data_IF_343993886446
#
_entry.id   IF_343993886446
#
_cell.length_a   1.000
_cell.length_b   1.000
_cell.length_c   1.000
_cell.angle_alpha   90.00
_cell.angle_beta   90.00
_cell.angle_gamma   90.00
#
_symmetry.space_group_name_H-M   'P 1'
#
loop_
_entity.id
_entity.type
_entity.pdbx_description
1 polymer ?
#
# COMPACT_ATOMS: atom_id res chain seq x y z
N UNK A 1 -32.99 -5.07 -17.08
CA UNK A 1 -32.22 -4.22 -18.02
C UNK A 1 -30.71 -3.41 -17.26
N UNK A 2 -29.86 -3.78 -17.50
CA UNK A 2 -28.89 -2.74 -17.54
C UNK A 2 -28.78 -1.97 -18.48
N UNK A 3 -29.41 -0.79 -18.04
CA UNK A 3 -29.33 0.70 -18.78
C UNK A 3 -27.90 1.22 -19.22
N UNK A 4 -27.28 1.19 -20.26
CA UNK A 4 -25.91 1.51 -20.31
C UNK A 4 -25.81 3.37 -20.28
N UNK A 5 -25.64 3.90 -19.24
CA UNK A 5 -25.55 5.19 -18.98
C UNK A 5 -23.63 5.13 -19.39
N UNK A 6 -22.84 5.89 -20.31
CA UNK A 6 -22.16 5.82 -20.92
C UNK A 6 -21.41 7.51 -19.90
N UNK A 7 -20.05 6.86 -19.06
CA UNK A 7 -19.87 8.02 -18.10
C UNK A 7 -18.88 9.27 -19.49
N UNK A 8 -19.33 10.67 -19.13
CA UNK A 8 -19.19 11.57 -20.53
C UNK A 8 -18.07 12.27 -19.69
N UNK A 9 -17.64 12.30 -18.38
CA UNK A 9 -16.53 13.23 -17.82
C UNK A 9 -15.22 12.16 -17.69
N UNK A 10 -14.43 12.84 -17.36
CA UNK A 10 -12.58 12.57 -17.73
C UNK A 10 -12.60 11.56 -16.60
N UNK A 11 -11.54 10.77 -16.03
CA UNK A 11 -11.19 9.61 -15.11
C UNK A 11 -11.34 10.45 -13.64
N UNK A 12 -9.88 11.80 -13.93
CA UNK A 12 -10.24 12.17 -12.76
C UNK A 12 -11.18 13.62 -12.23
N UNK A 13 -12.24 13.63 -12.74
CA UNK A 13 -12.99 14.61 -12.33
C UNK A 13 -14.07 13.15 -11.74
N UNK A 14 -14.22 12.30 -12.61
CA UNK A 14 -15.06 11.38 -12.03
C UNK A 14 -14.48 10.43 -10.26
N UNK A 15 -13.09 10.65 -10.11
CA UNK A 15 -12.63 10.29 -8.84
C UNK A 15 -12.57 11.27 -8.06
N UNK A 16 -12.65 12.41 -8.36
CA UNK A 16 -12.55 14.14 -7.26
C UNK A 16 -13.84 13.62 -6.77
N UNK A 17 -14.96 13.18 -7.63
CA UNK A 17 -16.21 13.57 -6.82
C UNK A 17 -16.45 12.04 -5.81
N UNK A 18 -16.60 12.19 -4.69
CA UNK A 18 -16.93 11.51 -3.77
C UNK A 18 -17.72 10.25 -3.58
N UNK A 19 -18.82 10.99 -4.15
CA UNK A 19 -20.19 9.76 -4.30
C UNK A 19 -19.97 9.50 -5.55
N UNK A 20 -19.42 9.84 -6.46
CA UNK A 20 -19.26 8.47 -7.69
C UNK A 20 -18.04 7.61 -7.19
N UNK A 21 -16.94 7.90 -6.82
CA UNK A 21 -15.94 7.17 -6.41
C UNK A 21 -16.55 6.28 -5.34
N UNK A 22 -17.68 6.37 -4.47
CA UNK A 22 -18.21 5.48 -3.52
C UNK A 22 -18.98 4.31 -4.11
N UNK A 23 -19.63 5.15 -5.11
CA UNK A 23 -20.48 4.20 -6.25
C UNK A 23 -19.82 3.15 -7.14
N UNK A 24 -18.76 3.70 -7.30
CA UNK A 24 -17.71 2.72 -8.33
C UNK A 24 -17.18 1.52 -7.76
N UNK A 25 -16.40 2.33 -6.31
CA UNK A 25 -16.31 1.36 -5.06
C UNK A 25 -17.02 -0.12 -5.20
N UNK A 26 -18.39 0.60 -4.58
CA UNK A 26 -19.40 -0.14 -4.26
C UNK A 26 -19.84 -1.11 -5.41
N UNK A 27 -19.90 -0.79 -6.52
CA UNK A 27 -20.07 -1.48 -7.73
C UNK A 27 -19.51 -2.48 -8.35
N UNK A 28 -17.85 -1.98 -8.18
CA UNK A 28 -16.81 -3.07 -8.44
C UNK A 28 -17.11 -3.91 -7.09
N UNK A 29 -17.27 -3.60 -6.16
CA UNK A 29 -17.30 -4.81 -4.67
C UNK A 29 -18.19 -5.63 -5.13
N UNK A 30 -19.42 -5.18 -5.54
CA UNK A 30 -20.99 -6.02 -5.66
C UNK A 30 -20.53 -6.99 -7.35
N UNK A 31 -19.50 -6.89 -8.04
CA UNK A 31 -18.95 -8.09 -8.85
C UNK A 31 -18.23 -8.58 -8.41
N UNK A 32 -17.55 -8.64 -7.84
CA UNK A 32 -15.97 -8.85 -7.27
C UNK A 32 -16.84 -9.91 -5.98
N UNK A 33 -18.23 -10.13 -4.88
CA UNK A 33 -18.94 -10.56 -4.37
C UNK A 33 -19.97 -11.87 -5.78
N UNK A 34 -20.11 -11.14 -6.47
CA UNK A 34 -20.74 -11.62 -7.38
C UNK A 34 -19.60 -13.22 -7.74
N UNK A 35 -18.63 -13.15 -7.95
CA UNK A 35 -17.64 -13.76 -8.12
C UNK A 35 -16.72 -14.85 -7.27
N UNK A 36 -17.73 -14.71 -6.10
CA UNK A 36 -16.78 -15.36 -4.48
C UNK A 36 -16.11 -14.76 -4.25
N UNK A 37 -15.12 -14.14 -4.48
CA UNK A 37 -13.98 -12.66 -4.00
C UNK A 37 -14.50 -12.19 -2.57
N UNK A 38 -14.35 -12.43 -1.55
CA UNK A 38 -14.26 -11.27 -0.41
C UNK A 38 -13.56 -10.06 -0.89
N UNK A 39 -14.53 -8.96 0.01
CA UNK A 39 -14.44 -7.63 -0.76
C UNK A 39 -14.81 -6.93 1.09
N UNK A 40 -13.61 -5.96 1.44
CA UNK A 40 -13.54 -5.32 2.23
C UNK A 40 -13.42 -3.86 2.47
N UNK A 41 -13.69 -2.94 2.88
CA UNK A 41 -13.69 -1.42 2.63
C UNK A 41 -12.86 -1.01 3.92
N UNK A 42 -11.98 -0.22 3.61
CA UNK A 42 -11.14 0.58 4.86
C UNK A 42 -11.72 1.86 5.63
N UNK A 43 -12.18 1.80 6.91
CA UNK A 43 -12.47 2.98 7.63
C UNK A 43 -11.73 4.45 7.75
N UNK A 44 -10.05 3.65 7.55
CA UNK A 44 -9.59 4.21 7.42
C UNK A 44 -8.24 3.91 6.58
N UNK A 45 -7.20 3.40 7.02
CA UNK A 45 -5.97 3.24 6.60
C UNK A 45 -6.16 1.76 5.91
N UNK A 46 -5.78 1.88 4.63
CA UNK A 46 -6.16 0.74 3.36
C UNK A 46 -5.16 -0.81 3.64
N UNK A 47 -3.90 0.32 3.55
CA UNK A 47 -2.48 -0.37 3.85
C UNK A 47 -2.65 -1.44 5.31
N UNK A 48 -3.07 -0.74 6.48
CA UNK A 48 -3.30 -1.60 7.48
C UNK A 48 -4.56 -2.63 7.11
N UNK A 49 -5.34 -2.17 6.63
CA UNK A 49 -6.07 -2.94 6.50
C UNK A 49 -6.21 -4.54 5.77
N UNK A 50 -5.35 -4.33 4.38
CA UNK A 50 -5.17 -5.29 3.94
C UNK A 50 -4.10 -6.49 4.54
N UNK A 51 -3.10 -5.75 5.27
CA UNK A 51 -1.77 -6.40 5.92
C UNK A 51 -2.47 -7.40 7.22
N UNK A 52 -3.87 -6.74 7.87
CA UNK A 52 -4.04 -7.32 8.55
C UNK A 52 -5.05 -8.36 8.42
N UNK A 53 -6.20 -8.25 7.49
CA UNK A 53 -6.55 -9.38 6.50
C UNK A 53 -5.60 -10.63 5.82
N UNK A 54 -3.94 -10.00 4.98
CA UNK A 54 -3.35 -11.22 5.22
C UNK A 54 -2.66 -11.81 6.19
N UNK A 55 -2.74 -11.30 7.42
CA UNK A 55 -2.13 -11.95 8.62
C UNK A 55 -3.26 -12.78 9.56
N UNK A 56 -3.93 -12.42 9.30
CA UNK A 56 -5.94 -13.04 9.52
C UNK A 56 -5.75 -14.51 8.77
N UNK A 57 -5.80 -14.10 7.17
CA UNK A 57 -5.63 -15.34 6.28
C UNK A 57 -4.77 -16.42 6.63
N UNK A 58 -3.45 -16.15 7.18
CA UNK A 58 -2.32 -16.47 7.14
C UNK A 58 -2.58 -17.16 8.62
N UNK A 59 -3.36 -17.23 9.52
CA UNK A 59 -3.79 -17.85 10.74
C UNK A 59 -4.29 -19.54 9.85
N UNK A 60 -4.99 -19.25 9.29
CA UNK A 60 -5.85 -20.73 8.40
C UNK A 60 -5.06 -21.57 7.54
N UNK A 61 -4.36 -20.52 6.83
CA UNK A 61 -4.09 -20.76 5.71
C UNK A 61 -2.58 -20.02 5.01
N UNK A 62 -2.18 -20.89 4.14
CA UNK A 62 -1.09 -20.06 2.99
C UNK A 62 -1.23 -19.23 2.51
N UNK A 63 -0.95 -17.79 2.85
CA UNK A 63 -1.62 -16.80 2.24
C UNK A 63 -0.45 -16.03 1.32
N UNK A 64 -0.76 -15.59 0.32
CA UNK A 64 -0.20 -14.16 -0.40
C UNK A 64 -0.66 -12.86 -1.17
N UNK A 65 -0.04 -12.16 -0.13
CA UNK A 65 -0.85 -10.60 -0.71
C UNK A 65 0.38 -10.37 -1.58
N UNK A 66 -0.18 -10.09 -2.73
CA UNK A 66 0.41 -9.31 -3.88
C UNK A 66 -0.13 -7.31 -3.23
N UNK A 67 0.97 -6.54 -3.73
CA UNK A 67 0.98 -5.82 -4.08
C UNK A 67 2.39 -4.51 -4.16
N UNK A 68 2.72 -3.44 -4.86
CA UNK A 68 3.92 -2.89 -5.49
C UNK A 68 4.42 -2.02 -4.02
N UNK A 69 3.40 -1.63 -3.10
CA UNK A 69 3.98 -0.57 -2.40
C UNK A 69 5.13 -1.30 -1.05
N UNK A 70 6.16 -0.51 -0.93
CA UNK A 70 6.75 -1.16 -0.01
C UNK A 70 6.30 -1.04 1.52
N UNK A 71 5.54 0.29 1.61
CA UNK A 71 4.91 0.33 3.16
C UNK A 71 4.26 -1.30 3.62
N UNK A 72 3.11 -1.82 2.67
CA UNK A 72 2.97 -3.19 2.65
C UNK A 72 3.91 -4.62 3.08
N UNK A 73 4.91 -3.96 2.71
CA UNK A 73 5.93 -4.87 3.29
C UNK A 73 6.39 -4.93 4.48
N UNK A 74 6.30 -3.58 4.67
CA UNK A 74 7.10 -2.77 6.02
C UNK A 74 5.56 -3.79 7.15
N UNK A 75 4.73 -3.26 6.96
CA UNK A 75 3.54 -3.79 7.76
C UNK A 75 3.12 -5.30 7.93
N UNK A 76 3.80 -5.79 6.79
CA UNK A 76 3.62 -7.32 6.78
C UNK A 76 4.51 -7.86 7.97
N UNK A 77 6.00 -7.37 7.96
CA UNK A 77 6.90 -7.74 8.71
C UNK A 77 6.46 -7.59 10.34
N UNK A 78 5.80 -6.02 10.14
CA UNK A 78 5.37 -5.93 11.55
C UNK A 78 4.82 -6.95 12.35
N UNK A 79 3.40 -7.14 11.73
CA UNK A 79 2.22 -7.83 12.18
C UNK A 79 2.69 -9.48 11.65
N UNK A 80 3.31 -10.60 11.28
CA UNK A 80 3.26 -11.14 10.68
C UNK A 80 4.07 -12.21 11.68
N UNK A 81 3.06 -13.54 12.54
CA UNK A 81 3.17 -14.73 13.24
C UNK A 81 4.05 -15.30 12.47
N UNK A 82 4.91 -15.21 13.93
CA UNK A 82 5.92 -16.61 13.17
C UNK A 82 5.48 -18.22 12.93
N UNK A 83 4.33 -18.31 13.86
CA UNK A 83 3.52 -19.41 14.13
C UNK A 83 2.33 -20.16 13.17
N UNK A 84 2.01 -18.74 12.23
CA UNK A 84 0.98 -19.04 11.90
C UNK A 84 1.61 -19.96 10.15
N UNK A 85 0.59 -19.89 9.02
CA UNK A 85 0.86 -20.32 7.82
C UNK A 85 1.89 -19.71 7.23
N UNK A 86 2.60 -20.04 6.09
CA UNK A 86 3.20 -19.36 5.30
C UNK A 86 2.38 -17.65 4.78
N UNK A 87 3.09 -16.91 4.83
CA UNK A 87 2.80 -15.84 4.19
C UNK A 87 3.56 -15.44 3.45
N UNK A 88 3.18 -15.11 1.52
CA UNK A 88 4.54 -14.53 1.30
C UNK A 88 3.82 -12.91 0.90
N UNK A 89 4.75 -12.36 0.37
CA UNK A 89 4.03 -10.95 -0.46
C UNK A 89 4.95 -10.78 -1.95
N UNK A 90 4.46 -10.45 -2.71
CA UNK A 90 4.67 -10.42 -4.12
C UNK A 90 4.45 -9.36 -5.51
N UNK A 91 4.77 -8.67 -5.81
CA UNK A 91 3.95 -7.46 -6.64
C UNK A 91 3.47 -8.18 -7.49
N UNK A 92 2.49 -6.69 -8.14
CA UNK A 92 1.33 -6.98 -8.57
C UNK A 92 2.37 -7.71 -10.47
N UNK A 93 1.49 -8.58 -10.76
CA UNK A 93 1.60 -8.99 -12.19
C UNK A 93 1.77 -8.40 -13.22
N UNK A 94 3.28 -8.10 -13.74
CA UNK A 94 3.63 -7.14 -15.33
C UNK A 94 4.00 -8.02 -16.29
N UNK A 95 3.35 -7.33 -16.96
CA UNK A 95 3.15 -8.34 -18.50
C UNK A 95 4.33 -8.96 -18.71
N UNK A 96 5.60 -8.18 -18.82
CA UNK A 96 7.26 -7.88 -18.77
C UNK A 96 7.84 -9.05 -18.08
N UNK A 97 7.35 -9.29 -17.00
CA UNK A 97 7.99 -9.87 -16.03
C UNK A 97 8.22 -11.57 -15.86
N UNK A 98 9.32 -12.48 -15.88
CA UNK A 98 9.24 -13.64 -16.56
C UNK A 98 8.80 -14.18 -15.52
N UNK A 99 9.22 -13.86 -14.12
CA UNK A 99 9.29 -14.47 -13.07
C UNK A 99 9.07 -13.48 -11.52
N UNK A 100 7.45 -13.37 -11.37
CA UNK A 100 7.85 -12.19 -10.25
C UNK A 100 8.72 -12.69 -8.55
N UNK A 101 9.48 -11.67 -7.96
CA UNK A 101 9.69 -11.82 -7.20
C UNK A 101 9.11 -11.99 -5.75
N UNK A 102 8.88 -13.20 -5.24
CA UNK A 102 7.78 -13.54 -3.98
C UNK A 102 8.91 -13.62 -2.67
N UNK A 103 8.71 -13.02 -1.55
CA UNK A 103 9.09 -12.89 -0.19
C UNK A 103 8.40 -13.94 0.74
N UNK A 104 9.08 -14.77 1.39
CA UNK A 104 8.40 -15.54 2.10
C UNK A 104 8.70 -14.62 3.57
N UNK A 105 7.35 -13.73 4.17
CA UNK A 105 7.68 -12.64 5.11
C UNK A 105 8.32 -13.21 6.58
N UNK A 106 7.97 -14.33 6.69
CA UNK A 106 8.72 -14.93 8.01
C UNK A 106 10.12 -15.30 8.11
N UNK A 107 10.90 -15.51 6.58
CA UNK A 107 12.35 -15.83 6.38
C UNK A 107 12.97 -14.65 7.01
N UNK A 108 12.14 -13.49 5.91
CA UNK A 108 12.21 -12.05 6.04
C UNK A 108 12.03 -11.64 7.66
N UNK A 109 11.50 -11.87 8.25
CA UNK A 109 11.43 -11.78 9.90
C UNK A 109 12.23 -11.88 10.59
N UNK A 110 12.69 -13.36 10.40
CA UNK A 110 13.59 -14.36 11.04
C UNK A 110 15.00 -13.61 10.75
N UNK A 111 15.68 -13.33 8.87
CA UNK A 111 16.42 -13.02 8.77
C UNK A 111 16.89 -11.65 9.62
N UNK A 112 15.91 -10.54 9.43
CA UNK A 112 16.25 -9.21 9.97
C UNK A 112 16.35 -9.31 11.47
N UNK A 113 15.67 -10.35 12.26
CA UNK A 113 15.94 -10.77 13.98
C UNK A 113 14.59 -9.56 14.04
N UNK A 114 14.72 -9.73 15.81
CA UNK A 114 14.01 -9.11 16.39
C UNK A 114 13.54 -7.94 17.28
N UNK A 115 15.06 -7.62 17.51
CA UNK A 115 15.22 -6.40 17.29
C UNK A 115 15.34 -5.37 16.36
N UNK A 116 15.53 -5.85 14.69
CA UNK A 116 15.15 -4.93 13.58
C UNK A 116 13.57 -4.69 13.35
N UNK A 117 12.18 -6.06 13.57
CA UNK A 117 11.42 -6.31 13.19
C UNK A 117 10.81 -5.14 14.28
N UNK A 118 11.18 -5.41 15.61
CA UNK A 118 10.60 -4.19 16.63
C UNK A 118 10.08 -2.83 16.53
N UNK A 119 11.79 -2.33 15.78
CA UNK A 119 11.27 -1.29 15.28
C UNK A 119 11.35 -0.78 14.10
N UNK A 120 10.82 -1.54 13.31
CA UNK A 120 10.89 -1.48 11.48
C UNK A 120 9.73 -0.13 11.68
N UNK A 121 8.96 -0.48 11.88
CA UNK A 121 8.21 0.72 11.74
C UNK A 121 8.97 2.72 11.95
N UNK A 122 9.55 2.39 12.83
CA UNK A 122 10.38 3.37 12.86
C UNK A 122 11.19 3.92 12.06
N UNK A 123 11.89 2.63 11.75
CA UNK A 123 13.07 2.49 10.76
C UNK A 123 12.60 3.19 9.46
N UNK A 124 11.72 2.76 9.24
CA UNK A 124 11.15 3.17 7.79
C UNK A 124 10.38 4.44 8.05
N UNK A 125 10.52 5.27 8.96
CA UNK A 125 10.05 6.45 9.31
C UNK A 125 11.08 7.27 8.78
N UNK A 126 12.24 6.86 9.85
CA UNK A 126 13.31 7.55 9.35
C UNK A 126 13.88 7.75 8.17
N UNK A 127 13.96 6.56 7.13
CA UNK A 127 14.25 6.49 6.18
C UNK A 127 13.47 6.80 5.27
N UNK A 128 12.25 6.95 5.51
CA UNK A 128 11.08 7.95 4.13
C UNK A 128 11.49 9.33 4.59
N UNK A 129 11.70 10.23 5.68
CA UNK A 129 12.28 11.31 5.72
C UNK A 129 13.54 11.57 4.91
N UNK A 130 14.64 10.85 4.98
CA UNK A 130 15.96 11.35 4.66
C UNK A 130 15.59 11.42 3.00
N UNK A 131 14.70 10.26 2.15
CA UNK A 131 14.25 10.33 1.23
C UNK A 131 13.71 11.03 0.68
N UNK A 132 12.53 11.22 1.31
CA UNK A 132 12.32 12.95 1.14
C UNK A 132 12.63 14.29 1.16
N UNK A 133 13.35 14.51 2.18
CA UNK A 133 14.48 15.37 2.72
C UNK A 133 15.54 15.47 1.17
N UNK A 134 16.14 14.48 0.85
CA UNK A 134 17.52 14.63 -0.31
C UNK A 134 16.21 14.81 -1.54
N UNK A 135 15.30 14.32 -1.97
CA UNK A 135 14.49 14.68 -3.44
C UNK A 135 14.02 16.44 -3.01
N UNK A 136 13.74 16.51 -2.11
CA UNK A 136 13.22 17.82 -2.33
C UNK A 136 14.65 18.84 -2.25
N UNK A 137 15.59 18.19 -1.79
CA UNK A 137 16.76 19.57 -1.41
C UNK A 137 17.58 19.36 -2.75
N UNK A 138 17.49 18.44 -3.80
CA UNK A 138 17.69 18.26 -4.98
C UNK A 138 16.82 19.18 -6.48
N UNK A 139 15.61 19.68 -5.29
CA UNK A 139 14.74 20.50 -6.49
C UNK A 139 14.94 21.55 -5.92
N UNK A 140 15.28 21.96 -4.64
CA UNK A 140 15.24 23.45 -4.28
C UNK A 140 16.09 24.50 -4.05
N UNK A 141 17.21 24.66 -5.13
CA UNK A 141 18.03 25.16 -5.38
C UNK A 141 18.00 26.30 -6.40
N UNK A 142 17.08 27.01 -6.73
CA UNK A 142 16.59 27.72 -7.98
C UNK A 142 15.98 28.95 -7.25
N UNK A 143 14.94 28.92 -6.28
CA UNK A 143 13.99 29.63 -5.59
C UNK A 143 14.12 29.75 -4.39
N UNK A 144 15.03 30.49 -3.90
CA UNK A 144 14.83 31.07 -2.12
C UNK A 144 14.56 32.88 -2.39
N UNK A 145 13.56 32.99 -2.11
CA UNK A 145 13.35 34.36 -1.97
C UNK A 145 14.80 35.30 -1.10
N UNK A 146 15.16 36.44 -2.03
CA UNK A 146 15.99 37.20 -0.93
C UNK A 146 15.25 37.80 0.38
N UNK A 147 16.22 37.51 1.19
CA UNK A 147 16.04 37.92 2.54
C UNK A 147 16.11 39.26 2.52
N UNK A 148 15.21 39.88 2.86
CA UNK A 148 15.38 41.08 2.82
C UNK A 148 15.82 42.00 4.33
N UNK A 149 16.87 42.10 4.45
CA UNK A 149 17.56 42.68 5.61
C UNK A 149 16.81 44.00 5.62
N UNK A 150 16.13 44.49 6.83
CA UNK A 150 15.22 45.95 7.09
C UNK A 150 16.78 46.19 8.14
N UNK A 151 17.26 47.32 7.48
CA UNK A 151 17.88 47.60 8.67
C UNK A 151 17.45 49.19 8.95
N UNK A 152 16.94 49.71 10.10
CA UNK A 152 16.71 50.78 10.81
C UNK A 152 16.31 51.16 12.10
#
# INVERSE_FOLDING_TARGET
MDEYMPVTMNKDEFLANNTNKQQFINMLSGHLQKKNCQTYHAPGDTDLLIVQKAVESATTTNTVLIGDDTDLLILLIYHANLKSHNLFFTPEPKKSTKKPRVWNIKAVKQQLGPSVCTHILFIHAIAGLTYHQLHWNSYGSSDAPARQTAAA
#
